data_IF_023977794498
#
_entry.id   IF_023977794498
#
_cell.length_a   1.000
_cell.length_b   1.000
_cell.length_c   1.000
_cell.angle_alpha   90.00
_cell.angle_beta   90.00
_cell.angle_gamma   90.00
#
_symmetry.space_group_name_H-M   'P 1'
#
loop_
_entity.id
_entity.type
_entity.pdbx_description
1 polymer ?
#
# COMPACT_ATOMS: atom_id res chain seq x y z
N UNK A 1 -17.74 -0.61 6.20
CA UNK A 1 -16.64 -0.23 7.13
C UNK A 1 -15.56 -0.71 6.99
N UNK A 2 -14.28 -0.12 6.34
CA UNK A 2 -12.83 -0.87 5.88
C UNK A 2 -11.87 -0.91 7.64
N UNK A 3 -12.24 -2.25 7.57
CA UNK A 3 -11.78 -2.40 9.53
C UNK A 3 -10.28 -1.93 9.26
N UNK A 4 -10.07 -0.37 10.10
CA UNK A 4 -8.94 -0.13 9.97
C UNK A 4 -7.89 -0.52 10.76
N UNK A 5 -6.89 -1.56 9.94
CA UNK A 5 -5.81 -2.51 10.47
C UNK A 5 -4.59 -1.44 11.48
N UNK A 6 -4.60 -1.58 12.44
CA UNK A 6 -4.25 -0.94 13.61
C UNK A 6 -2.85 0.11 13.02
N UNK A 7 -2.40 -1.06 12.26
CA UNK A 7 -0.54 -1.25 12.33
C UNK A 7 -0.81 -0.21 10.52
N UNK A 8 -1.70 -0.13 9.77
CA UNK A 8 -1.73 0.88 8.60
C UNK A 8 -1.91 2.27 9.05
N UNK A 9 -2.85 2.48 10.25
CA UNK A 9 -2.91 3.70 10.34
C UNK A 9 -1.65 4.31 11.42
N UNK A 10 -0.72 3.71 12.19
CA UNK A 10 0.95 3.64 12.88
C UNK A 10 1.92 3.94 11.81
N UNK A 11 1.54 3.50 10.77
CA UNK A 11 2.43 3.01 9.66
C UNK A 11 2.35 4.49 9.07
N UNK A 12 1.80 5.22 9.06
CA UNK A 12 1.05 6.31 8.24
C UNK A 12 2.46 7.85 8.12
N UNK A 13 2.92 7.39 9.55
CA UNK A 13 4.18 8.25 10.06
C UNK A 13 5.45 8.19 9.19
N UNK A 14 5.14 6.85 8.04
CA UNK A 14 6.10 6.87 7.34
C UNK A 14 5.84 7.49 5.89
N UNK A 15 5.41 8.40 5.41
CA UNK A 15 5.10 8.81 4.16
C UNK A 15 5.59 10.54 4.37
N UNK A 16 5.84 10.63 5.68
CA UNK A 16 6.82 12.10 5.60
C UNK A 16 8.29 11.75 5.00
N UNK A 17 8.70 10.09 5.15
CA UNK A 17 10.13 10.14 4.39
C UNK A 17 10.10 9.84 3.08
N UNK A 18 10.65 10.78 1.80
CA UNK A 18 10.57 10.32 0.49
C UNK A 18 11.73 8.90 0.19
N UNK A 19 12.52 9.17 1.00
CA UNK A 19 13.40 7.84 0.73
C UNK A 19 13.62 6.91 1.78
N UNK A 20 14.08 5.88 1.75
CA UNK A 20 14.51 4.96 2.95
C UNK A 20 15.70 6.02 3.80
N UNK A 21 16.87 6.78 3.13
CA UNK A 21 17.78 7.36 3.69
C UNK A 21 17.37 8.65 4.17
N UNK A 22 16.27 9.19 4.60
CA UNK A 22 15.77 10.23 4.87
C UNK A 22 15.04 9.51 6.17
N UNK A 23 14.11 8.51 6.52
CA UNK A 23 14.12 7.93 7.47
C UNK A 23 15.33 7.48 8.50
N UNK A 24 16.50 7.04 7.64
CA UNK A 24 17.65 6.90 8.40
C UNK A 24 18.04 8.08 9.44
N UNK A 25 18.18 9.19 8.37
CA UNK A 25 18.24 10.49 8.82
C UNK A 25 17.83 10.86 9.89
N UNK A 26 16.65 10.80 9.80
CA UNK A 26 15.57 11.39 11.16
C UNK A 26 16.04 10.65 12.46
N UNK A 27 16.73 9.14 12.42
CA UNK A 27 17.43 8.90 13.70
C UNK A 27 18.81 8.78 14.02
N UNK A 28 19.44 10.01 13.46
CA UNK A 28 20.65 10.75 13.23
C UNK A 28 20.73 11.76 14.20
N UNK A 29 21.12 12.05 15.45
CA UNK A 29 21.33 13.03 16.68
C UNK A 29 22.60 14.06 16.52
N UNK A 30 22.34 15.09 16.86
CA UNK A 30 23.45 15.87 16.42
C UNK A 30 24.59 15.79 17.06
N UNK A 31 24.59 14.88 18.35
CA UNK A 31 26.34 14.51 18.39
C UNK A 31 26.71 13.43 17.39
N UNK A 32 25.78 12.51 16.55
CA UNK A 32 26.75 11.48 15.53
C UNK A 32 26.89 12.53 14.22
N UNK A 33 26.77 13.66 14.20
CA UNK A 33 27.22 14.38 13.41
C UNK A 33 28.57 15.39 13.71
N UNK A 34 29.19 14.85 14.93
CA UNK A 34 30.16 15.46 15.57
C UNK A 34 31.23 14.55 15.37
N UNK A 35 30.59 13.60 16.37
CA UNK A 35 31.06 11.86 16.55
C UNK A 35 31.82 11.13 15.47
N UNK A 36 30.55 11.04 14.23
CA UNK A 36 31.04 10.39 12.86
C UNK A 36 31.89 11.22 11.81
N UNK A 37 32.80 10.19 10.98
CA UNK A 37 33.41 11.39 10.33
C UNK A 37 32.27 11.68 8.98
N UNK A 38 31.49 10.56 8.68
CA UNK A 38 30.55 10.88 7.74
C UNK A 38 29.11 10.54 8.17
N UNK A 39 28.16 11.34 7.39
CA UNK A 39 26.58 10.35 7.30
C UNK A 39 26.23 9.51 7.05
N UNK A 40 26.76 8.20 5.92
CA UNK A 40 26.73 7.20 5.56
C UNK A 40 27.25 6.46 6.64
N UNK A 41 28.07 6.68 7.77
CA UNK A 41 28.55 5.89 8.83
C UNK A 41 27.83 5.90 10.11
N UNK A 42 27.09 7.12 10.25
CA UNK A 42 25.93 7.52 10.99
C UNK A 42 24.12 6.76 10.47
N UNK A 43 24.65 6.79 9.39
CA UNK A 43 23.45 6.13 8.65
C UNK A 43 23.29 4.46 8.79
N UNK A 44 24.57 4.13 8.94
CA UNK A 44 24.64 2.19 8.79
C UNK A 44 24.72 1.80 10.55
N UNK A 45 24.98 3.10 11.44
CA UNK A 45 24.32 2.77 12.67
C UNK A 45 23.18 2.70 13.54
N UNK A 46 22.46 4.15 12.79
CA UNK A 46 21.05 3.91 13.11
C UNK A 46 20.22 2.58 12.34
N UNK A 47 20.50 1.97 10.76
CA UNK A 47 20.21 0.82 10.60
C UNK A 47 20.17 -0.49 11.32
N UNK A 48 21.58 -0.29 11.92
CA UNK A 48 21.77 -1.45 13.08
C UNK A 48 21.32 -1.31 14.26
N UNK A 49 20.56 -0.39 14.36
CA UNK A 49 19.38 -0.13 15.66
C UNK A 49 19.83 -0.14 16.63
N UNK A 50 21.24 0.22 17.13
CA UNK A 50 22.16 0.84 18.08
C UNK A 50 21.47 2.17 18.87
N UNK A 51 21.16 2.85 18.14
CA UNK A 51 20.30 4.44 18.78
C UNK A 51 18.82 4.07 19.51
N UNK A 52 18.21 3.57 18.33
CA UNK A 52 16.79 3.44 18.64
C UNK A 52 16.59 1.96 19.72
N UNK A 53 16.19 2.34 20.87
CA UNK A 53 15.77 1.15 21.50
C UNK A 53 14.28 0.79 20.95
N UNK A 54 14.69 0.11 19.71
CA UNK A 54 13.71 -0.65 19.27
C UNK A 54 14.25 -0.81 17.64
N UNK A 55 13.33 -1.88 17.01
CA UNK A 55 14.04 -2.23 15.65
C UNK A 55 13.75 -1.47 14.45
N UNK A 56 14.50 -1.07 14.38
CA UNK A 56 14.70 -0.15 13.16
C UNK A 56 14.15 -1.08 11.90
N UNK A 57 13.30 -0.74 11.05
CA UNK A 57 12.82 -1.19 9.98
C UNK A 57 13.92 -1.21 8.61
N UNK A 58 13.95 -2.62 8.75
CA UNK A 58 15.29 -3.02 7.05
C UNK A 58 14.64 -2.51 5.98
N UNK A 59 15.69 -1.71 5.32
CA UNK A 59 15.26 -1.42 3.54
C UNK A 59 13.53 -1.59 3.46
N UNK A 60 13.51 -3.01 3.08
CA UNK A 60 12.24 -3.84 2.56
C UNK A 60 11.24 -4.02 3.04
N UNK A 61 11.09 -3.86 4.39
CA UNK A 61 10.27 -3.68 5.46
C UNK A 61 9.43 -1.79 5.18
N UNK A 62 10.73 -1.13 4.97
CA UNK A 62 9.91 0.48 4.60
C UNK A 62 9.34 0.48 3.77
N UNK A 63 9.74 -0.01 3.02
CA UNK A 63 9.16 0.14 1.41
C UNK A 63 7.84 -0.60 1.33
N UNK A 64 7.61 -1.71 2.31
CA UNK A 64 6.94 -3.08 1.71
C UNK A 64 5.38 -1.85 2.87
N UNK A 65 6.22 -1.38 4.03
CA UNK A 65 4.95 -0.67 5.26
C UNK A 65 4.19 0.55 4.17
N UNK A 66 5.44 0.96 3.75
CA UNK A 66 4.81 2.47 2.89
C UNK A 66 4.30 2.53 1.72
N UNK A 67 4.60 1.42 1.01
CA UNK A 67 3.94 0.96 -0.44
C UNK A 67 2.19 0.32 0.34
N UNK A 68 2.10 -0.06 1.60
CA UNK A 68 0.51 -1.03 1.72
C UNK A 68 -0.14 0.46 2.25
N UNK A 69 0.88 1.65 2.78
CA UNK A 69 0.11 3.14 3.34
C UNK A 69 -0.51 3.51 2.67
N UNK A 70 0.15 3.95 1.44
CA UNK A 70 0.01 4.08 -0.01
C UNK A 70 -1.32 3.78 -0.96
N UNK A 71 -1.47 2.40 -0.75
CA UNK A 71 -2.15 1.26 -0.98
C UNK A 71 -3.66 1.18 -0.40
N UNK A 72 -4.11 1.34 0.71
CA UNK A 72 -4.98 1.94 1.42
C UNK A 72 -5.08 3.15 1.41
N UNK A 73 -4.76 4.06 1.31
CA UNK A 73 -4.96 5.65 0.94
C UNK A 73 -5.38 5.73 -0.60
N UNK A 74 -4.73 5.56 -1.57
CA UNK A 74 -5.26 5.08 -3.04
C UNK A 74 -5.37 4.13 -3.55
N UNK A 75 -6.43 3.15 -3.55
CA UNK A 75 -6.21 1.93 -3.82
C UNK A 75 -6.86 1.55 -5.25
N UNK A 76 -5.59 0.70 -6.09
CA UNK A 76 -5.79 0.41 -6.75
C UNK A 76 -6.68 0.29 -7.27
N UNK A 77 -7.75 0.69 -8.61
CA UNK A 77 -8.79 0.60 -9.64
C UNK A 77 -8.54 -0.66 -9.58
N UNK A 78 -9.74 -1.37 -9.24
CA UNK A 78 -9.90 -2.96 -9.52
C UNK A 78 -10.92 -3.11 -10.59
N UNK A 79 -10.49 -3.42 -11.84
CA UNK A 79 -11.78 -3.24 -13.03
C UNK A 79 -12.80 -4.66 -12.92
N UNK A 80 -13.89 -4.21 -12.87
CA UNK A 80 -14.76 -5.30 -12.82
C UNK A 80 -15.10 -6.17 -13.56
N UNK A 81 -14.83 -7.19 -12.93
CA UNK A 81 -15.01 -8.68 -13.65
C UNK A 81 -16.76 -9.50 -13.62
N UNK A 82 -16.68 -9.36 -14.83
CA UNK A 82 -18.21 -9.84 -15.45
C UNK A 82 -17.90 -11.46 -14.65
N UNK A 83 -19.10 -12.12 -13.53
CA UNK A 83 -19.50 -12.92 -13.33
C UNK A 83 -19.19 -13.89 -14.52
N UNK A 84 -20.00 -13.56 -15.71
CA UNK A 84 -19.75 -14.42 -16.71
C UNK A 84 -18.68 -15.04 -17.41
N UNK A 85 -17.43 -14.26 -17.14
CA UNK A 85 -16.50 -13.76 -18.06
C UNK A 85 -15.92 -15.56 -18.01
N UNK A 86 -15.70 -15.88 -19.39
CA UNK A 86 -14.81 -17.32 -18.98
C UNK A 86 -15.93 -18.53 -19.16
N UNK A 87 -17.07 -18.36 -18.49
CA UNK A 87 -17.93 -19.32 -18.30
C UNK A 87 -18.31 -19.99 -19.96
N UNK A 88 -18.02 -21.32 -19.56
CA UNK A 88 -18.71 -22.21 -20.97
C UNK A 88 -20.42 -22.41 -20.77
N UNK A 89 -21.09 -21.42 -20.76
CA UNK A 89 -22.99 -21.66 -20.54
C UNK A 89 -23.56 -22.43 -21.77
N UNK A 90 -23.88 -23.98 -21.25
CA UNK A 90 -24.52 -24.25 -21.99
C UNK A 90 -26.23 -24.33 -22.11
N UNK A 91 -26.54 -23.79 -20.90
CA UNK A 91 -27.99 -22.93 -20.94
C UNK A 91 -28.46 -22.13 -21.76
N UNK A 92 -29.35 -21.94 -22.31
CA UNK A 92 -29.78 -20.56 -23.28
C UNK A 92 -30.03 -19.49 -21.87
N UNK A 93 -30.53 -19.99 -20.98
CA UNK A 93 -30.81 -18.45 -20.10
C UNK A 93 -29.84 -18.06 -19.41
N UNK A 94 -29.06 -19.07 -18.95
CA UNK A 94 -27.30 -18.32 -18.55
C UNK A 94 -26.68 -17.71 -19.53
N UNK A 95 -26.78 -17.92 -20.87
CA UNK A 95 -26.13 -16.87 -21.65
C UNK A 95 -26.73 -15.88 -22.05
N UNK A 96 -28.03 -15.73 -21.98
CA UNK A 96 -28.69 -14.42 -22.14
C UNK A 96 -28.82 -13.67 -20.97
N UNK A 97 -28.33 -13.91 -19.81
CA UNK A 97 -27.89 -13.39 -17.87
C UNK A 97 -26.57 -13.03 -18.43
N UNK A 98 -25.73 -13.70 -18.85
CA UNK A 98 -24.04 -13.10 -19.55
C UNK A 98 -23.95 -12.02 -20.31
N UNK A 99 -25.32 -12.09 -21.34
CA UNK A 99 -25.27 -11.01 -22.04
C UNK A 99 -25.44 -9.37 -21.99
N UNK A 100 -26.59 -10.19 -20.90
CA UNK A 100 -27.19 -8.88 -19.93
C UNK A 100 -26.58 -8.20 -18.48
N UNK A 101 -25.70 -8.83 -18.25
CA UNK A 101 -24.97 -8.62 -16.94
C UNK A 101 -23.96 -7.00 -17.17
N UNK A 102 -23.08 -7.33 -18.31
CA UNK A 102 -22.62 -5.90 -18.11
C UNK A 102 -23.64 -4.51 -18.60
N UNK A 103 -24.42 -4.46 -19.64
CA UNK A 103 -25.50 -3.71 -19.63
C UNK A 103 -26.55 -3.17 -18.50
N UNK A 104 -26.72 -4.06 -17.81
CA UNK A 104 -27.23 -3.89 -16.14
C UNK A 104 -26.22 -3.01 -15.42
N UNK A 105 -25.29 -3.76 -15.14
CA UNK A 105 -23.98 -2.79 -14.47
C UNK A 105 -23.93 -1.62 -14.73
N UNK A 106 -23.86 -1.42 -16.08
CA UNK A 106 -23.82 0.15 -16.57
C UNK A 106 -25.36 0.99 -16.55
N UNK A 107 -25.98 0.25 -16.15
CA UNK A 107 -27.09 1.13 -16.11
C UNK A 107 -27.99 1.38 -17.33
N UNK A 108 -27.34 0.67 -18.90
CA UNK A 108 -28.70 0.94 -19.84
C UNK A 108 -30.13 -0.06 -19.67
N UNK A 109 -29.81 -0.81 -19.40
CA UNK A 109 -31.33 -1.78 -18.84
C UNK A 109 -31.67 -1.33 -18.01
N UNK A 110 -31.54 -0.77 -17.22
CA UNK A 110 -32.10 -0.38 -15.28
C UNK A 110 -32.86 1.08 -16.07
N UNK A 111 -32.72 1.77 -16.78
CA UNK A 111 -33.36 2.81 -17.04
C UNK A 111 -35.16 2.73 -16.98
N UNK A 112 -35.39 2.57 -16.24
CA UNK A 112 -37.11 2.82 -15.55
C UNK A 112 -37.38 3.64 -14.16
N UNK A 113 -37.61 4.99 -13.93
CA UNK A 113 -38.42 5.99 -13.46
C UNK A 113 -37.42 6.48 -12.68
#
# INVERSE_FOLDING_TARGET
MVETNPQIEADRRLLKFETYEDYLDSMVIDLDKCLLPNRLVSRHIAELGYRTCGETLSREQFERRKAAVINYLHPPYKPYSMASTGLLLGDPAQRELAIRERPNRIGILAVSR
#
